data_IF_747903835074
#
_entry.id   IF_747903835074
#
_cell.length_a   1.000
_cell.length_b   1.000
_cell.length_c   1.000
_cell.angle_alpha   90.00
_cell.angle_beta   90.00
_cell.angle_gamma   90.00
#
_symmetry.space_group_name_H-M   'P 1'
#
loop_
_entity.id
_entity.type
_entity.pdbx_description
1 polymer ?
#
# COMPACT_ATOMS: atom_id res chain seq x y z
N UNK A 1 -2.39 -9.53 5.62
CA UNK A 1 -1.93 -8.32 6.20
C UNK A 1 -0.59 -8.17 7.04
N UNK A 2 -0.45 -8.61 8.15
CA UNK A 2 0.84 -8.16 8.62
C UNK A 2 1.98 -8.36 8.53
N UNK A 3 2.24 -9.68 7.90
CA UNK A 3 3.17 -10.25 6.98
C UNK A 3 3.60 -9.38 5.84
N UNK A 4 2.50 -8.52 4.70
CA UNK A 4 2.71 -8.49 3.75
C UNK A 4 2.90 -6.91 4.42
N UNK A 5 2.53 -6.06 5.30
CA UNK A 5 2.61 -5.01 5.90
C UNK A 5 4.26 -4.93 6.20
N UNK A 6 4.59 -5.86 7.18
CA UNK A 6 6.20 -6.04 7.42
C UNK A 6 7.05 -5.92 5.88
N UNK A 7 6.76 -6.18 5.17
CA UNK A 7 7.44 -6.30 3.77
C UNK A 7 7.33 -5.12 2.93
N UNK A 8 6.47 -4.03 3.75
CA UNK A 8 6.89 -2.89 2.72
C UNK A 8 7.32 -1.94 3.73
N UNK A 9 7.26 -1.79 4.98
CA UNK A 9 7.42 -1.03 5.85
C UNK A 9 7.69 -1.68 7.07
N UNK A 10 8.94 -2.14 7.42
CA UNK A 10 9.46 -3.39 8.85
C UNK A 10 9.25 -2.90 10.09
N UNK A 11 9.16 -0.86 10.35
CA UNK A 11 9.51 -0.22 11.34
C UNK A 11 7.73 -0.26 11.76
N UNK A 12 7.51 -0.89 13.05
CA UNK A 12 6.43 -0.67 13.64
C UNK A 12 5.65 0.60 13.47
N UNK A 13 6.52 1.57 13.95
CA UNK A 13 6.18 2.68 14.35
C UNK A 13 6.77 3.73 12.48
N UNK A 14 6.43 3.07 11.44
CA UNK A 14 7.22 3.73 10.45
C UNK A 14 5.61 3.58 9.31
N UNK A 15 5.68 4.47 8.56
CA UNK A 15 5.26 5.14 7.28
C UNK A 15 5.27 5.71 6.49
N UNK A 16 4.39 5.39 5.45
CA UNK A 16 5.31 5.77 4.02
C UNK A 16 4.02 6.83 3.52
N UNK A 17 4.28 8.34 3.41
CA UNK A 17 3.52 9.51 2.60
C UNK A 17 3.37 9.29 1.08
N UNK A 18 2.63 8.94 0.38
CA UNK A 18 2.99 8.61 -0.72
C UNK A 18 2.84 10.14 -1.47
N UNK A 19 1.96 11.17 -0.89
CA UNK A 19 2.32 12.59 -1.08
C UNK A 19 3.26 13.54 -0.82
N UNK A 20 4.22 13.08 0.11
CA UNK A 20 5.85 13.51 0.34
C UNK A 20 6.26 12.68 -1.22
N UNK A 21 6.34 11.31 -1.53
CA UNK A 21 7.21 10.76 -2.76
C UNK A 21 7.01 11.65 -3.90
N UNK A 22 5.73 11.76 -4.34
CA UNK A 22 5.20 12.37 -5.63
C UNK A 22 5.75 13.88 -5.29
N UNK A 23 5.71 14.87 -4.23
CA UNK A 23 5.32 16.19 -3.94
C UNK A 23 7.18 16.30 -4.03
N UNK A 24 7.23 16.27 -2.69
CA UNK A 24 8.84 16.89 -1.79
C UNK A 24 9.78 16.21 -2.26
N UNK A 25 9.59 14.89 -2.22
CA UNK A 25 10.98 14.06 -3.12
C UNK A 25 11.42 14.25 -4.56
N UNK A 26 10.23 14.11 -5.20
CA UNK A 26 10.60 14.33 -6.47
C UNK A 26 11.11 15.60 -6.70
N UNK A 27 10.80 16.75 -6.61
CA UNK A 27 10.98 17.83 -6.27
C UNK A 27 12.88 18.31 -5.91
N UNK A 28 13.36 17.44 -4.83
CA UNK A 28 14.52 17.66 -4.11
C UNK A 28 15.28 16.55 -4.76
N UNK A 29 14.95 15.89 -5.64
CA UNK A 29 15.84 14.61 -6.43
C UNK A 29 15.87 15.60 -7.80
N UNK A 30 14.96 16.23 -7.97
CA UNK A 30 15.27 17.03 -9.56
C UNK A 30 15.96 18.07 -9.00
N UNK A 31 16.02 18.75 -8.08
CA UNK A 31 16.70 19.98 -7.76
C UNK A 31 18.24 19.88 -7.59
N UNK A 32 18.46 18.93 -6.83
CA UNK A 32 19.61 18.32 -6.52
C UNK A 32 20.60 18.10 -8.08
N UNK A 33 19.83 16.99 -8.91
CA UNK A 33 20.46 16.76 -10.26
C UNK A 33 20.79 18.11 -11.12
N UNK A 34 20.16 19.27 -11.36
CA UNK A 34 19.94 20.25 -11.97
C UNK A 34 20.80 21.48 -11.29
N UNK A 35 21.16 21.52 -9.82
CA UNK A 35 21.68 22.36 -9.28
C UNK A 35 23.16 21.97 -9.18
N UNK A 36 24.11 20.39 -9.19
CA UNK A 36 25.15 19.73 -9.10
C UNK A 36 25.44 19.59 -10.62
N UNK A 37 24.75 20.00 -11.67
CA UNK A 37 24.44 19.86 -13.13
C UNK A 37 25.45 21.55 -13.38
N UNK A 38 24.43 22.13 -12.82
CA UNK A 38 25.26 23.93 -13.26
C UNK A 38 25.96 24.06 -12.66
N UNK A 39 25.99 23.51 -11.42
CA UNK A 39 27.62 24.08 -10.49
C UNK A 39 28.96 23.44 -11.28
N UNK A 40 28.50 22.35 -11.83
CA UNK A 40 30.11 21.18 -12.46
C UNK A 40 30.17 22.08 -13.52
N UNK A 41 29.13 22.36 -14.47
CA UNK A 41 29.79 23.46 -15.95
C UNK A 41 29.97 24.92 -15.58
N UNK A 42 29.77 25.72 -14.63
CA UNK A 42 29.97 26.75 -13.95
C UNK A 42 31.30 27.15 -13.52
N UNK A 43 31.69 25.63 -12.54
CA UNK A 43 32.99 25.77 -12.30
C UNK A 43 33.86 25.23 -13.12
N UNK A 44 33.68 24.19 -14.51
CA UNK A 44 34.51 24.10 -15.28
C UNK A 44 34.76 24.92 -16.27
N UNK A 45 33.81 26.02 -16.24
CA UNK A 45 33.59 27.17 -17.04
C UNK A 45 34.82 28.32 -16.45
N UNK A 46 34.75 28.41 -15.23
CA UNK A 46 35.80 29.32 -14.85
C UNK A 46 37.44 28.61 -14.99
N UNK A 47 37.73 27.30 -14.44
CA UNK A 47 38.75 26.41 -14.84
C UNK A 47 39.36 26.37 -16.29
N UNK A 48 38.60 26.92 -17.05
CA UNK A 48 38.51 26.91 -18.77
C UNK A 48 39.72 28.21 -18.93
N UNK A 49 38.81 29.39 -17.97
CA UNK A 49 39.44 30.79 -18.19
C UNK A 49 41.10 30.97 -17.86
N UNK A 50 41.68 29.90 -17.05
CA UNK A 50 42.89 29.94 -16.63
C UNK A 50 43.56 28.58 -16.97
N UNK A 51 43.00 28.54 -18.01
CA UNK A 51 43.82 26.96 -18.37
C UNK A 51 45.13 27.09 -19.16
N UNK A 52 45.20 28.33 -19.38
CA UNK A 52 46.54 29.07 -19.79
C UNK A 52 47.77 29.00 -19.06
N UNK A 53 47.89 29.18 -18.04
CA UNK A 53 48.19 29.30 -16.78
C UNK A 53 48.91 28.10 -15.80
N UNK A 54 47.68 27.56 -15.89
CA UNK A 54 47.48 25.84 -14.81
C UNK A 54 46.56 24.72 -15.43
N UNK A 55 46.84 23.53 -16.11
CA UNK A 55 45.59 22.53 -16.58
C UNK A 55 45.29 22.42 -15.30
N UNK A 56 44.04 22.21 -15.29
CA UNK A 56 43.42 21.85 -14.15
C UNK A 56 42.31 20.65 -14.93
N UNK A 57 41.91 19.59 -14.33
CA UNK A 57 41.11 18.73 -14.69
C UNK A 57 40.00 18.92 -14.45
N UNK A 58 38.35 18.45 -15.19
CA UNK A 58 37.43 18.86 -15.46
C UNK A 58 36.47 18.48 -14.18
N UNK A 59 35.79 18.94 -13.66
CA UNK A 59 35.10 18.34 -12.57
C UNK A 59 34.02 16.88 -13.21
N UNK A 60 33.54 15.94 -12.77
CA UNK A 60 32.40 14.86 -13.44
C UNK A 60 31.44 15.19 -12.28
N UNK A 61 30.30 15.14 -12.68
CA UNK A 61 29.31 14.76 -11.95
C UNK A 61 28.50 14.13 -12.23
N UNK A 62 28.65 13.01 -12.87
CA UNK A 62 28.25 11.49 -12.94
C UNK A 62 27.79 10.81 -12.46
N UNK A 63 27.98 10.82 -11.03
CA UNK A 63 28.15 10.04 -10.31
C UNK A 63 26.88 10.49 -9.65
N UNK A 64 26.62 11.77 -9.39
CA UNK A 64 25.26 12.19 -8.30
C UNK A 64 24.42 12.66 -10.09
N UNK A 65 24.45 12.53 -10.89
CA UNK A 65 23.33 12.34 -11.85
C UNK A 65 22.55 10.83 -12.06
N UNK A 66 23.79 9.80 -11.49
CA UNK A 66 23.03 8.47 -11.29
C UNK A 66 22.37 8.34 -10.04
N UNK A 67 22.98 8.79 -8.86
CA UNK A 67 22.35 8.70 -7.89
C UNK A 67 20.95 9.70 -7.84
N UNK A 68 20.41 10.46 -8.66
CA UNK A 68 19.52 11.33 -8.88
C UNK A 68 18.36 10.31 -10.03
N UNK A 69 18.93 9.79 -11.00
CA UNK A 69 17.97 8.43 -11.83
C UNK A 69 17.54 7.30 -11.24
N UNK A 70 18.60 7.15 -9.56
CA UNK A 70 18.32 5.76 -9.07
C UNK A 70 17.34 5.91 -8.44
N UNK A 71 17.46 7.17 -7.48
CA UNK A 71 16.21 7.80 -6.19
C UNK A 71 14.73 7.55 -7.27
N UNK A 72 15.08 8.33 -8.33
CA UNK A 72 13.51 8.64 -8.81
C UNK A 72 13.04 7.11 -9.10
N UNK A 73 13.90 6.31 -9.48
CA UNK A 73 13.37 4.89 -9.70
C UNK A 73 13.12 4.25 -8.58
N UNK A 74 14.06 4.23 -7.70
CA UNK A 74 13.07 3.94 -5.96
C UNK A 74 12.26 4.30 -5.53
N UNK A 75 12.13 5.70 -5.67
CA UNK A 75 10.63 6.20 -5.28
C UNK A 75 9.46 6.00 -6.09
N UNK A 76 9.48 5.81 -7.74
CA UNK A 76 8.75 5.02 -8.56
C UNK A 76 8.12 3.65 -8.36
N UNK A 77 9.14 3.15 -7.42
CA UNK A 77 8.78 1.35 -7.27
C UNK A 77 8.53 1.27 -5.62
N UNK A 78 8.40 2.60 -4.64
CA UNK A 78 7.83 2.26 -3.59
C UNK A 78 6.42 2.65 -3.81
N UNK A 79 5.89 3.93 -4.84
CA UNK A 79 5.14 4.25 -4.93
C UNK A 79 4.05 2.76 -5.67
N UNK A 80 4.73 2.44 -6.39
CA UNK A 80 3.92 0.89 -7.31
C UNK A 80 3.70 -0.09 -5.82
N UNK A 81 4.89 -0.27 -5.10
CA UNK A 81 4.48 -0.87 -3.71
C UNK A 81 3.43 -0.83 -3.09
N UNK A 82 3.22 0.30 -2.63
CA UNK A 82 1.61 1.04 -1.59
C UNK A 82 0.97 0.97 -2.59
N UNK A 83 0.73 1.20 -3.96
CA UNK A 83 -0.73 0.47 -4.65
C UNK A 83 -0.77 -0.77 -4.85
N UNK A 84 0.26 -1.39 -4.81
CA UNK A 84 -0.38 -2.94 -4.67
C UNK A 84 -0.49 -3.54 -3.56
N UNK A 85 0.12 -2.81 -2.21
CA UNK A 85 0.09 -3.41 -1.10
C UNK A 85 -1.81 -2.90 -1.01
N UNK A 86 -1.97 -1.57 -1.27
CA UNK A 86 -3.83 -1.06 -1.20
C UNK A 86 -4.32 -2.23 -1.60
N UNK A 87 -4.03 -2.33 -3.09
CA UNK A 87 -5.25 -3.31 -4.08
C UNK A 87 -5.41 -4.56 -3.08
N UNK A 88 -4.58 -5.31 -2.52
CA UNK A 88 -4.42 -6.46 -2.44
C UNK A 88 -5.21 -6.61 -1.04
N UNK A 89 -4.53 -5.71 0.13
CA UNK A 89 -5.44 -5.86 1.15
C UNK A 89 -6.58 -5.69 1.08
N UNK A 90 -7.01 -4.30 0.07
CA UNK A 90 -8.43 -4.18 0.46
C UNK A 90 -9.55 -5.38 -0.74
N UNK A 91 -8.52 -6.40 -1.20
CA UNK A 91 -9.15 -7.81 -2.10
C UNK A 91 -9.09 -8.80 -0.38
N UNK A 92 -8.69 -8.52 0.28
CA UNK A 92 -8.69 -9.72 1.07
C UNK A 92 -9.78 -9.48 1.95
N UNK A 93 -10.49 -8.21 1.93
CA UNK A 93 -11.66 -7.83 3.15
C UNK A 93 -12.98 -8.21 1.99
N UNK A 94 -13.12 -8.62 0.53
CA UNK A 94 -14.06 -9.01 -0.14
C UNK A 94 -14.54 -10.22 0.13
N UNK A 95 -13.96 -11.52 0.89
CA UNK A 95 -14.76 -12.44 1.38
C UNK A 95 -15.54 -12.15 2.74
N UNK A 96 -15.24 -11.24 3.26
CA UNK A 96 -15.63 -10.78 4.79
C UNK A 96 -16.76 -9.83 4.57
N UNK A 97 -16.88 -8.80 3.46
CA UNK A 97 -18.02 -8.45 2.59
C UNK A 97 -19.02 -9.18 2.25
N UNK A 98 -18.65 -10.14 1.77
CA UNK A 98 -20.13 -11.09 1.07
C UNK A 98 -20.13 -12.29 2.35
N UNK A 99 -19.73 -12.36 3.22
CA UNK A 99 -20.28 -13.02 4.63
C UNK A 99 -21.68 -12.00 4.92
N UNK A 100 -21.00 -10.41 5.29
CA UNK A 100 -22.16 -9.33 6.17
C UNK A 100 -23.38 -9.73 4.90
N UNK A 101 -23.01 -9.37 3.63
CA UNK A 101 -24.14 -9.54 2.73
C UNK A 101 -24.74 -10.55 3.22
N UNK A 102 -24.73 -11.67 3.45
CA UNK A 102 -25.06 -13.50 3.26
C UNK A 102 -26.11 -12.82 4.79
N UNK A 103 -25.29 -12.75 5.81
CA UNK A 103 -26.17 -12.38 7.05
C UNK A 103 -27.50 -11.44 6.96
N UNK A 104 -26.99 -10.27 6.26
CA UNK A 104 -28.16 -9.53 6.08
C UNK A 104 -29.28 -10.01 5.35
N UNK A 105 -29.00 -10.42 4.18
CA UNK A 105 -30.16 -11.47 3.60
C UNK A 105 -30.81 -12.49 4.59
N UNK A 106 -30.13 -13.05 5.51
CA UNK A 106 -30.84 -13.48 6.51
C UNK A 106 -31.89 -13.02 7.31
N UNK A 107 -31.09 -12.21 8.07
CA UNK A 107 -32.03 -11.35 9.33
C UNK A 107 -33.13 -10.94 8.63
N UNK A 108 -33.03 -10.71 7.31
CA UNK A 108 -34.28 -10.02 6.27
C UNK A 108 -35.41 -11.40 6.13
N UNK A 109 -34.89 -12.81 5.45
CA UNK A 109 -35.55 -13.63 5.34
C UNK A 109 -36.16 -14.25 7.13
N UNK A 110 -35.53 -14.09 7.61
CA UNK A 110 -36.25 -14.52 9.16
C UNK A 110 -36.96 -13.35 9.19
N UNK A 111 -36.81 -11.93 9.69
CA UNK A 111 -38.29 -10.90 9.37
C UNK A 111 -39.21 -11.08 9.24
N UNK A 112 -39.03 -11.89 7.83
CA UNK A 112 -40.13 -11.85 7.06
C UNK A 112 -41.36 -13.29 7.50
N UNK A 113 -40.33 -14.19 8.02
CA UNK A 113 -40.71 -15.74 8.18
C UNK A 113 -41.96 -15.20 9.52
N UNK A 114 -41.27 -14.51 10.60
CA UNK A 114 -42.15 -13.51 11.79
C UNK A 114 -43.12 -12.55 11.20
N UNK A 115 -43.04 -12.01 10.09
CA UNK A 115 -44.01 -11.43 10.22
C UNK A 115 -44.95 -12.40 9.36
N UNK A 116 -45.18 -12.96 8.60
CA UNK A 116 -45.74 -14.14 7.84
C UNK A 116 -46.37 -15.14 9.56
N UNK A 117 -45.85 -15.30 10.25
CA UNK A 117 -46.80 -15.63 11.69
C UNK A 117 -46.38 -17.85 11.23
N UNK A 118 -45.25 -17.85 10.49
CA UNK A 118 -44.56 -19.38 10.41
C UNK A 118 -44.01 -19.69 11.90
N UNK A 119 -44.38 -20.50 12.34
CA UNK A 119 -44.10 -21.17 13.59
C UNK A 119 -43.20 -22.11 13.91
N UNK A 120 -42.74 -22.89 12.63
CA UNK A 120 -41.87 -23.97 12.15
C UNK A 120 -40.66 -23.44 11.67
N UNK A 121 -39.76 -22.67 11.81
CA UNK A 121 -38.57 -22.39 11.35
C UNK A 121 -37.31 -23.78 11.38
N UNK A 122 -37.52 -24.50 9.95
CA UNK A 122 -36.63 -25.52 10.06
C UNK A 122 -35.42 -25.13 9.61
N UNK A 123 -34.36 -24.96 10.59
CA UNK A 123 -33.11 -24.78 10.14
C UNK A 123 -32.26 -25.84 9.80
N UNK A 124 -32.26 -25.42 8.24
CA UNK A 124 -31.57 -26.75 7.76
C UNK A 124 -29.92 -26.05 7.52
N UNK A 125 -29.23 -27.24 8.51
CA UNK A 125 -28.05 -27.15 9.22
C UNK A 125 -26.64 -27.05 7.51
N UNK A 126 -27.22 -27.27 6.48
CA UNK A 126 -25.72 -27.69 5.09
C UNK A 126 -26.24 -25.97 4.63
N UNK A 127 -26.83 -25.16 4.80
CA UNK A 127 -26.71 -24.18 4.60
C UNK A 127 -25.80 -23.28 5.51
N UNK A 128 -25.57 -23.61 6.57
CA UNK A 128 -25.06 -22.71 7.69
C UNK A 128 -23.97 -22.92 7.62
N UNK A 129 -23.08 -24.21 6.93
CA UNK A 129 -22.05 -24.55 7.53
C UNK A 129 -21.11 -23.37 6.58
N UNK A 130 -21.10 -22.71 5.54
CA UNK A 130 -20.63 -21.56 5.03
C UNK A 130 -20.20 -20.43 5.80
N UNK A 131 -21.17 -19.83 7.15
CA UNK A 131 -20.89 -19.00 8.03
C UNK A 131 -20.18 -19.54 9.27
N UNK A 132 -20.30 -21.00 9.67
CA UNK A 132 -19.61 -21.58 11.16
C UNK A 132 -18.25 -21.61 10.67
N UNK A 133 -17.76 -22.47 9.36
CA UNK A 133 -16.68 -22.25 9.47
C UNK A 133 -15.46 -21.91 9.53
N UNK A 134 -15.71 -20.09 9.77
CA UNK A 134 -14.41 -19.76 10.24
C UNK A 134 -15.02 -18.60 11.47
N UNK A 135 -16.21 -19.11 11.94
CA UNK A 135 -16.62 -18.14 13.15
C UNK A 135 -16.42 -19.17 14.41
N UNK A 136 -15.67 -18.75 15.67
CA UNK A 136 -15.71 -19.59 16.80
C UNK A 136 -16.75 -19.87 17.04
N UNK A 137 -18.16 -19.64 16.70
CA UNK A 137 -19.99 -19.52 17.52
C UNK A 137 -20.04 -21.19 17.12
N UNK A 138 -18.86 -21.77 16.75
CA UNK A 138 -20.27 -23.26 17.14
C UNK A 138 -20.03 -23.79 18.06
N UNK A 139 -19.23 -23.37 19.58
CA UNK A 139 -18.98 -24.01 20.45
C UNK A 139 -20.48 -23.62 21.36
N UNK A 140 -21.10 -22.61 21.00
CA UNK A 140 -22.26 -21.90 21.82
C UNK A 140 -23.99 -22.17 21.74
N UNK A 141 -23.79 -22.45 20.40
CA UNK A 141 -25.10 -22.49 19.94
C UNK A 141 -25.79 -24.27 20.69
N UNK A 142 -24.89 -25.07 20.46
CA UNK A 142 -25.37 -26.39 21.02
C UNK A 142 -25.74 -26.43 22.63
N UNK A 143 -25.22 -25.68 23.41
CA UNK A 143 -26.03 -25.68 24.49
C UNK A 143 -27.16 -24.90 24.96
N UNK A 144 -27.63 -23.51 24.19
CA UNK A 144 -28.84 -22.90 24.24
C UNK A 144 -29.65 -23.38 23.51
N UNK A 145 -30.10 -24.01 22.57
CA UNK A 145 -31.26 -24.89 22.04
C UNK A 145 -31.72 -26.50 22.43
N UNK A 146 -32.53 -26.32 24.00
CA UNK A 146 -32.90 -27.64 24.71
C UNK A 146 -34.29 -26.39 25.25
#
# INVERSE_FOLDING_TARGET
MEAALHSLEPDSSGYIEEQFLEGELEQGITLIGHLTDSLTDEANSIMDQVSDIVGLPHLDDSGVQEGVIRSKRKRDDTNSQLYEFDATQTTTLHPIEQDLQTMNTWLTDMEGLFQAGVKDISFVPSRWNVLTFRSEFEQNCSQKCT
#
